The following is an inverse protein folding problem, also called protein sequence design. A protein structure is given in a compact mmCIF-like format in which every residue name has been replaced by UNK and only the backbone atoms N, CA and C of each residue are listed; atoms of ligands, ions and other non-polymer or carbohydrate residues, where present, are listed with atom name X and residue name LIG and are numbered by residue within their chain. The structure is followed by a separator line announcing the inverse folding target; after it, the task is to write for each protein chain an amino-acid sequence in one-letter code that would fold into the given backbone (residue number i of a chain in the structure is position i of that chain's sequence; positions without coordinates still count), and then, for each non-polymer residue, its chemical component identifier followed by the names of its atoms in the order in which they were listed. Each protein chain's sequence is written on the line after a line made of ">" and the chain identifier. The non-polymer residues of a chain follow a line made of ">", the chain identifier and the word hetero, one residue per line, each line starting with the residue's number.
data_IF_236080698565
#
_entry.id   IF_236080698565
#
_cell.length_a   1.000
_cell.length_b   1.000
_cell.length_c   1.000
_cell.angle_alpha   90.00
_cell.angle_beta   90.00
_cell.angle_gamma   90.00
#
_symmetry.space_group_name_H-M   'P 1'
#
loop_
_entity.id
_entity.type
_entity.pdbx_description
1 polymer ?
#
# COMPACT_ATOMS: atom_id res chain seq x y z
N UNK A 1 33.38 38.66 86.15
CA UNK A 1 33.83 37.58 84.60
C UNK A 1 32.20 37.17 84.34
N UNK A 2 32.02 38.09 82.70
CA UNK A 2 30.79 38.02 82.76
C UNK A 2 30.46 38.10 81.31
N UNK A 3 29.59 37.52 81.05
CA UNK A 3 29.35 36.65 79.51
C UNK A 3 29.27 38.06 78.61
N UNK A 4 29.71 37.76 77.54
CA UNK A 4 29.74 38.57 76.01
C UNK A 4 29.34 37.79 75.04
N UNK A 5 28.80 37.05 74.86
CA UNK A 5 28.65 36.31 73.97
C UNK A 5 26.97 35.66 73.31
N UNK A 6 26.60 36.25 73.01
CA UNK A 6 25.04 35.69 72.07
C UNK A 6 24.45 37.05 71.20
N UNK A 7 24.81 37.82 70.24
CA UNK A 7 24.12 38.69 69.89
C UNK A 7 23.64 39.07 68.65
N UNK A 8 25.74 38.48 67.80
CA UNK A 8 25.73 38.15 66.82
C UNK A 8 25.23 37.14 65.48
N UNK A 9 24.77 35.89 66.81
CA UNK A 9 24.02 34.82 65.80
C UNK A 9 22.43 35.44 65.31
N UNK A 10 21.82 35.97 65.90
CA UNK A 10 20.52 36.53 66.04
C UNK A 10 20.06 37.38 64.33
N UNK A 11 21.27 38.11 64.70
CA UNK A 11 21.24 39.53 63.82
C UNK A 11 21.73 39.03 62.26
N UNK A 12 22.84 37.89 62.25
CA UNK A 12 23.01 37.26 61.21
C UNK A 12 21.57 36.06 60.35
N UNK A 13 20.99 35.11 61.18
CA UNK A 13 19.77 34.31 61.20
C UNK A 13 18.55 35.68 60.71
N UNK A 14 18.14 36.92 60.98
CA UNK A 14 17.50 37.54 60.73
C UNK A 14 17.66 38.25 59.37
N UNK A 15 18.57 38.90 58.69
CA UNK A 15 19.08 38.62 57.46
C UNK A 15 18.92 37.52 56.31
N UNK A 16 19.37 36.60 56.93
CA UNK A 16 18.95 35.39 56.08
C UNK A 16 17.64 35.22 55.82
N UNK A 17 17.02 35.17 56.62
CA UNK A 17 15.09 34.95 56.45
C UNK A 17 14.81 36.36 55.18
N UNK A 18 15.12 37.56 55.98
CA UNK A 18 14.38 38.51 55.16
C UNK A 18 14.52 38.62 53.40
N UNK A 19 15.76 37.96 53.39
CA UNK A 19 16.65 37.89 52.17
C UNK A 19 15.73 36.48 51.27
N UNK A 20 15.80 35.23 51.97
CA UNK A 20 14.77 34.23 51.60
C UNK A 20 13.27 34.88 51.52
N UNK A 21 12.59 35.89 51.91
CA UNK A 21 11.05 35.80 51.83
C UNK A 21 11.23 36.64 50.79
N UNK A 22 11.80 37.77 50.33
CA UNK A 22 12.34 38.78 49.40
C UNK A 22 12.48 38.22 47.99
N UNK A 23 13.04 37.04 47.50
CA UNK A 23 13.18 35.95 46.52
C UNK A 23 12.13 35.55 45.83
N UNK A 24 11.28 34.98 47.66
CA UNK A 24 10.25 33.53 47.38
C UNK A 24 8.97 34.84 46.72
N UNK A 25 8.96 36.17 47.14
CA UNK A 25 7.82 37.27 46.52
C UNK A 25 8.22 37.32 45.06
N UNK A 26 9.26 37.76 44.79
CA UNK A 26 9.61 38.14 43.37
C UNK A 26 9.00 36.59 42.34
N UNK A 27 9.47 35.45 42.89
CA UNK A 27 9.11 34.64 41.74
C UNK A 27 7.60 34.10 41.94
N UNK A 28 6.61 34.69 42.58
CA UNK A 28 5.39 34.38 42.49
C UNK A 28 5.15 35.97 41.62
N UNK A 29 5.70 37.04 41.41
CA UNK A 29 4.74 37.69 40.29
C UNK A 29 5.52 37.64 39.08
N UNK A 30 6.31 36.84 38.39
CA UNK A 30 6.62 36.15 36.90
C UNK A 30 5.79 35.28 36.63
N UNK A 31 4.73 34.50 37.45
CA UNK A 31 3.75 33.84 36.99
C UNK A 31 2.33 33.62 36.67
N UNK A 32 2.28 35.01 36.26
CA UNK A 32 1.10 35.84 36.15
C UNK A 32 0.96 36.25 34.93
N UNK A 33 1.73 36.20 33.78
CA UNK A 33 1.23 36.61 32.12
C UNK A 33 1.99 35.51 31.12
N UNK A 34 1.92 34.63 31.33
CA UNK A 34 1.87 33.36 30.75
C UNK A 34 0.10 33.33 29.83
N UNK A 35 0.15 33.91 28.72
CA UNK A 35 -1.43 34.27 28.16
C UNK A 35 -1.63 32.65 27.33
N UNK A 36 -2.82 31.92 28.23
CA UNK A 36 -3.09 30.82 27.55
C UNK A 36 -3.35 30.32 26.07
N UNK A 37 -2.25 30.11 25.76
CA UNK A 37 -2.10 29.40 24.53
C UNK A 37 -2.73 27.92 25.01
N UNK A 38 -3.77 27.92 25.16
CA UNK A 38 -4.71 26.16 25.24
C UNK A 38 -4.21 25.29 24.13
N UNK A 39 -3.69 24.28 24.79
CA UNK A 39 -3.53 22.92 23.85
C UNK A 39 -4.64 23.02 23.27
N UNK A 40 -4.73 23.23 21.85
CA UNK A 40 -6.00 22.27 21.08
C UNK A 40 -6.00 21.01 21.66
N UNK A 41 -7.05 20.14 22.17
CA UNK A 41 -7.13 18.66 22.41
C UNK A 41 -6.62 18.06 21.70
N UNK A 42 -5.56 17.25 21.92
CA UNK A 42 -4.81 16.34 21.30
C UNK A 42 -5.77 15.42 21.13
N UNK A 43 -6.56 14.86 20.57
CA UNK A 43 -7.38 13.77 19.46
C UNK A 43 -6.36 12.93 20.01
N UNK A 44 -6.74 11.59 20.40
CA UNK A 44 -5.52 10.37 20.49
C UNK A 44 -5.46 10.05 18.96
N UNK A 45 -4.83 10.47 18.35
CA UNK A 45 -3.97 9.66 16.85
C UNK A 45 -3.62 8.28 17.02
N UNK A 46 -4.21 7.62 16.59
CA UNK A 46 -3.85 6.52 16.05
C UNK A 46 -2.44 6.06 15.42
N UNK A 47 -1.76 5.41 15.57
CA UNK A 47 -0.36 5.53 16.03
C UNK A 47 0.45 5.41 14.53
N UNK A 48 -0.19 5.74 13.48
CA UNK A 48 0.49 6.07 12.30
C UNK A 48 1.51 7.17 11.66
N UNK A 49 2.25 6.96 10.73
CA UNK A 49 3.23 8.25 10.57
C UNK A 49 2.23 8.83 9.40
N UNK A 50 2.10 10.20 9.16
CA UNK A 50 1.66 11.00 8.66
C UNK A 50 1.97 11.84 7.40
N UNK A 51 1.52 12.04 6.30
CA UNK A 51 1.90 12.81 5.23
C UNK A 51 1.07 14.00 4.24
N UNK A 52 1.14 14.86 4.21
CA UNK A 52 0.19 15.65 3.76
C UNK A 52 -0.03 15.33 2.07
N UNK A 53 -1.20 15.02 1.94
CA UNK A 53 -1.57 14.19 0.52
C UNK A 53 -2.57 15.26 -0.17
N UNK A 54 -2.30 15.17 -1.41
CA UNK A 54 -2.78 15.66 -2.92
C UNK A 54 -3.14 14.92 -3.58
N UNK A 55 -4.40 14.88 -4.35
CA UNK A 55 -4.63 14.04 -5.41
C UNK A 55 -6.27 14.63 -6.17
N UNK A 56 -6.37 13.72 -7.11
CA UNK A 56 -7.36 14.01 -8.30
C UNK A 56 -7.80 12.57 -7.95
N UNK A 57 -9.41 12.91 -7.44
CA UNK A 57 -10.42 11.35 -7.58
C UNK A 57 -10.31 10.71 -9.23
N UNK A 58 -10.65 9.41 -9.37
CA UNK A 58 -10.56 9.06 -11.03
C UNK A 58 -11.37 8.46 -10.36
N UNK A 59 -11.96 7.36 -9.59
CA UNK A 59 -12.67 6.45 -9.60
C UNK A 59 -13.22 5.98 -8.12
N UNK A 60 -14.55 5.54 -7.89
CA UNK A 60 -15.16 5.44 -6.57
C UNK A 60 -15.71 4.19 -6.16
N UNK A 61 -15.01 3.44 -5.53
CA UNK A 61 -15.53 1.78 -5.86
C UNK A 61 -16.57 2.28 -3.80
N UNK A 62 -18.40 2.33 -4.18
CA UNK A 62 -18.59 2.19 -2.64
C UNK A 62 -18.55 0.93 -1.99
N UNK A 63 -18.75 -0.42 -2.95
CA UNK A 63 -19.13 -1.34 -1.94
C UNK A 63 -17.78 -1.81 -1.63
N UNK A 64 -16.64 -1.27 -2.26
CA UNK A 64 -15.11 -1.85 -1.43
C UNK A 64 -14.55 -0.78 -0.25
N UNK A 65 -15.84 0.41 -0.25
CA UNK A 65 -15.24 1.92 0.54
C UNK A 65 -13.57 2.34 -0.18
N UNK A 66 -13.58 1.90 -1.35
CA UNK A 66 -12.53 2.72 -1.62
C UNK A 66 -12.25 3.35 -3.19
N UNK A 67 -11.39 4.52 -3.00
CA UNK A 67 -11.12 5.54 -4.40
C UNK A 67 -9.90 5.41 -4.83
N UNK A 68 -9.86 5.19 -6.24
CA UNK A 68 -8.85 5.17 -6.93
C UNK A 68 -8.41 6.68 -7.52
N UNK A 69 -7.03 7.28 -6.66
CA UNK A 69 -6.69 8.89 -6.93
C UNK A 69 -5.62 8.48 -7.26
N UNK A 70 -5.16 9.79 -8.42
CA UNK A 70 -3.96 10.21 -9.10
C UNK A 70 -3.40 11.31 -8.05
N UNK A 71 -2.81 10.39 -7.07
CA UNK A 71 -1.78 11.28 -6.08
C UNK A 71 -0.99 12.52 -6.61
N UNK A 72 -0.90 13.59 -6.10
CA UNK A 72 0.62 14.26 -6.42
C UNK A 72 1.91 13.88 -5.35
N UNK A 73 3.01 13.87 -6.05
CA UNK A 73 4.21 13.37 -4.90
C UNK A 73 4.01 13.53 -3.41
N UNK A 74 4.12 12.85 -2.80
CA UNK A 74 4.03 12.81 -1.35
C UNK A 74 5.47 12.65 -1.26
N UNK A 75 6.17 13.86 -0.45
CA UNK A 75 7.56 14.21 -0.11
C UNK A 75 7.85 12.96 1.01
N UNK A 76 9.00 12.17 0.89
CA UNK A 76 9.44 10.91 1.54
C UNK A 76 8.66 9.93 1.81
N UNK A 77 7.25 9.56 1.02
CA UNK A 77 6.71 8.67 0.92
C UNK A 77 6.57 7.93 -0.48
N UNK A 78 5.78 8.26 -1.30
CA UNK A 78 5.93 8.35 -2.78
C UNK A 78 5.44 9.16 -3.47
N UNK A 79 5.79 8.73 -5.08
CA UNK A 79 6.28 9.78 -5.76
C UNK A 79 4.46 9.91 -6.40
N UNK A 80 4.31 10.83 -7.74
CA UNK A 80 2.73 10.58 -8.08
C UNK A 80 2.48 8.87 -8.91
N UNK A 81 1.33 8.72 -8.40
CA UNK A 81 0.75 7.32 -9.42
C UNK A 81 -0.92 7.43 -8.95
N UNK A 82 -1.71 6.68 -9.82
CA UNK A 82 -2.87 6.56 -9.37
C UNK A 82 -2.90 5.26 -8.30
N UNK A 83 -3.18 5.26 -6.95
CA UNK A 83 -3.89 4.13 -5.82
C UNK A 83 -5.11 3.83 -5.80
N UNK A 84 -5.46 2.90 -5.28
CA UNK A 84 -6.88 3.00 -4.47
C UNK A 84 -6.36 3.02 -2.70
N UNK A 85 -6.95 4.40 -2.15
CA UNK A 85 -7.06 4.26 -0.69
C UNK A 85 -8.65 4.18 -0.35
N UNK A 86 -8.36 3.80 1.07
CA UNK A 86 -9.47 3.70 1.64
C UNK A 86 -9.37 5.12 2.84
N UNK A 87 -10.43 5.02 4.14
CA UNK A 87 -10.43 6.42 4.78
C UNK A 87 -11.45 5.90 5.95
N UNK A 88 -10.46 6.65 6.39
CA UNK A 88 -10.66 7.18 7.95
C UNK A 88 -11.02 8.05 8.54
N UNK A 89 -12.39 8.42 8.74
CA UNK A 89 -13.77 7.59 8.79
C UNK A 89 -14.47 7.01 7.46
N UNK A 90 -14.85 5.65 7.43
CA UNK A 90 -15.09 5.28 5.60
C UNK A 90 -16.20 6.51 4.82
N UNK A 91 -16.86 6.94 5.95
CA UNK A 91 -18.46 8.03 5.23
C UNK A 91 -17.75 9.26 4.44
N UNK A 92 -16.39 9.47 4.53
CA UNK A 92 -15.72 10.38 3.94
C UNK A 92 -15.91 10.04 2.10
N UNK A 93 -15.55 8.98 1.97
CA UNK A 93 -15.99 8.42 0.63
C UNK A 93 -17.47 8.94 -0.02
N UNK A 94 -18.49 8.91 0.65
CA UNK A 94 -19.72 9.52 0.24
C UNK A 94 -19.57 10.58 -0.33
N UNK A 95 -18.73 11.45 0.59
CA UNK A 95 -18.75 13.05 -0.26
C UNK A 95 -18.03 13.41 -1.33
N UNK A 96 -17.48 12.46 -1.83
CA UNK A 96 -16.57 12.07 -3.46
C UNK A 96 -17.08 11.76 -4.64
N UNK A 97 -16.50 12.55 -5.39
CA UNK A 97 -16.94 12.46 -7.39
C UNK A 97 -15.83 12.02 -7.85
N UNK A 98 -15.73 11.39 -8.62
CA UNK A 98 -14.31 11.54 -9.53
C UNK A 98 -14.59 12.64 -10.53
N UNK A 99 -13.21 12.90 -10.62
CA UNK A 99 -12.76 14.74 -10.58
C UNK A 99 -12.77 15.39 -9.60
N UNK A 100 -12.93 15.17 -8.09
CA UNK A 100 -12.64 15.76 -7.06
C UNK A 100 -11.27 16.26 -7.07
N UNK A 101 -10.15 17.49 -7.24
CA UNK A 101 -9.60 17.19 -6.35
C UNK A 101 -9.61 17.48 -5.10
N UNK A 102 -8.65 16.64 -4.13
CA UNK A 102 -8.60 16.80 -3.26
C UNK A 102 -7.16 17.02 -1.72
N UNK A 103 -7.19 17.25 -0.82
CA UNK A 103 -6.06 17.55 0.34
C UNK A 103 -6.75 16.72 1.14
N UNK A 104 -5.62 15.71 1.66
CA UNK A 104 -5.75 14.58 2.78
C UNK A 104 -4.72 15.12 3.73
N UNK A 105 -4.56 13.82 4.81
CA UNK A 105 -3.49 13.34 5.10
C UNK A 105 -3.31 11.54 4.58
N UNK A 106 -2.56 11.11 4.08
CA UNK A 106 -2.52 9.72 4.11
C UNK A 106 -1.40 9.46 5.37
N UNK A 107 -1.85 8.12 6.28
CA UNK A 107 -1.21 7.81 7.48
C UNK A 107 -1.12 6.63 7.13
N UNK A 108 0.58 6.20 7.81
CA UNK A 108 0.56 4.47 7.27
C UNK A 108 0.99 4.36 8.73
N UNK A 109 0.49 3.40 8.86
CA UNK A 109 0.62 2.14 9.90
C UNK A 109 1.14 0.76 10.06
N UNK A 110 2.31 0.44 10.15
CA UNK A 110 3.04 -0.43 9.74
C UNK A 110 2.52 -1.09 8.20
N UNK A 111 1.89 -1.88 7.88
CA UNK A 111 1.80 -2.50 6.92
C UNK A 111 0.30 -1.79 5.80
N UNK A 112 -0.15 -1.17 6.63
CA UNK A 112 -1.64 -0.06 6.07
C UNK A 112 -1.65 1.43 6.16
N UNK A 113 -2.21 1.82 5.15
CA UNK A 113 -2.46 3.19 4.43
C UNK A 113 -3.82 3.08 4.37
N UNK A 114 -4.49 4.63 4.67
CA UNK A 114 -5.23 5.53 4.56
C UNK A 114 -5.61 6.88 4.37
N UNK A 115 -6.96 7.22 3.78
CA UNK A 115 -7.18 8.95 4.36
C UNK A 115 -7.78 9.23 4.77
N UNK A 116 -7.22 10.19 5.77
CA UNK A 116 -7.86 11.05 6.88
C UNK A 116 -8.13 12.45 6.64
N UNK A 117 -9.02 12.93 7.02
CA UNK A 117 -8.93 14.53 7.08
C UNK A 117 -9.05 14.99 5.26
N UNK A 118 -9.89 14.51 4.50
CA UNK A 118 -10.49 14.53 3.35
C UNK A 118 -10.86 15.83 2.92
N UNK A 119 -10.57 16.64 2.54
CA UNK A 119 -11.53 17.89 1.85
C UNK A 119 -11.26 18.17 0.20
N UNK A 120 -12.38 18.25 -0.37
CA UNK A 120 -12.67 18.58 -1.65
C UNK A 120 -12.03 20.09 -1.82
N UNK A 121 -10.81 20.04 -2.68
CA UNK A 121 -10.31 21.55 -2.76
C UNK A 121 -10.81 22.05 -4.01
N UNK A 122 -11.30 21.39 -4.97
CA UNK A 122 -12.10 21.86 -6.47
C UNK A 122 -12.68 20.51 -6.96
N UNK A 123 -13.35 21.06 -7.96
CA UNK A 123 -14.37 19.52 -8.79
C UNK A 123 -13.74 20.58 -10.27
N UNK A 124 -12.90 19.37 -11.10
CA UNK A 124 -13.22 19.49 -12.53
C UNK A 124 -14.36 18.85 -13.27
N UNK A 125 -15.35 19.16 -13.47
CA UNK A 125 -16.02 18.40 -14.58
C UNK A 125 -15.13 17.80 -15.58
N UNK A 126 -15.26 16.49 -15.19
CA UNK A 126 -14.71 15.99 -17.25
C UNK A 126 -14.74 16.48 -18.05
N UNK A 127 -13.80 18.14 -18.84
CA UNK A 127 -14.33 18.95 -19.88
C UNK A 127 -13.68 17.86 -20.98
N UNK A 128 -14.75 17.10 -21.60
CA UNK A 128 -13.99 16.44 -23.20
C UNK A 128 -12.62 15.91 -23.50
N UNK A 129 -12.22 15.58 -22.07
CA UNK A 129 -11.00 14.10 -21.84
C UNK A 129 -11.64 13.86 -23.52
N UNK A 130 -10.69 13.31 -24.31
CA UNK A 130 -10.95 12.53 -25.18
C UNK A 130 -10.90 11.03 -24.02
N UNK A 131 -11.91 10.41 -24.08
CA UNK A 131 -12.01 9.14 -23.70
C UNK A 131 -10.37 8.40 -23.35
N UNK A 132 -10.21 8.98 -22.57
CA UNK A 132 -8.75 7.86 -21.89
C UNK A 132 -9.26 6.53 -21.99
N UNK A 133 -8.75 5.77 -22.36
CA UNK A 133 -9.75 4.55 -22.71
C UNK A 133 -9.80 4.22 -21.29
N UNK A 134 -11.22 3.86 -21.25
CA UNK A 134 -11.93 3.82 -20.12
C UNK A 134 -11.22 2.52 -19.26
N UNK A 135 -10.23 3.14 -18.14
CA UNK A 135 -9.60 1.70 -18.09
C UNK A 135 -9.97 0.90 -17.36
N UNK A 136 -10.21 -0.41 -18.12
CA UNK A 136 -10.88 -1.58 -17.71
C UNK A 136 -10.17 -2.03 -16.31
N UNK A 137 -11.27 -1.73 -14.94
CA UNK A 137 -11.05 -2.25 -13.33
C UNK A 137 -11.58 -3.71 -13.79
N UNK A 138 -11.07 -4.67 -13.74
CA UNK A 138 -11.23 -6.16 -13.69
C UNK A 138 -12.33 -6.42 -12.52
N UNK A 139 -13.49 -7.41 -13.30
CA UNK A 139 -14.64 -7.63 -12.32
C UNK A 139 -14.68 -8.75 -11.92
N UNK A 140 -15.44 -9.42 -11.33
CA UNK A 140 -15.75 -10.82 -10.98
C UNK A 140 -16.70 -11.50 -12.90
N UNK A 141 -16.22 -12.00 -13.13
CA UNK A 141 -16.85 -12.95 -14.62
C UNK A 141 -16.17 -12.40 -16.00
N UNK A 142 -15.16 -10.94 -15.83
CA UNK A 142 -14.83 -10.62 -17.12
C UNK A 142 -13.70 -12.27 -17.29
N UNK A 143 -13.76 -11.98 -18.90
CA UNK A 143 -13.06 -13.01 -18.98
C UNK A 143 -11.48 -13.13 -19.42
N UNK A 144 -10.85 -12.96 -19.35
CA UNK A 144 -9.05 -12.41 -18.96
C UNK A 144 -8.72 -12.97 -20.60
N UNK A 145 -8.12 -11.78 -21.61
CA UNK A 145 -7.26 -11.92 -22.70
C UNK A 145 -7.11 -12.90 -22.64
N UNK A 146 -6.06 -13.71 -24.19
CA UNK A 146 -4.77 -14.58 -23.91
C UNK A 146 -3.72 -14.00 -24.09
N UNK A 147 -3.06 -13.12 -23.19
CA UNK A 147 -1.79 -12.61 -23.34
C UNK A 147 -0.98 -13.40 -23.42
N UNK A 148 0.24 -12.76 -24.25
CA UNK A 148 1.45 -14.22 -24.80
C UNK A 148 2.65 -13.57 -24.01
N UNK A 149 3.24 -14.25 -22.94
CA UNK A 149 4.44 -13.84 -21.79
C UNK A 149 4.87 -14.76 -21.90
N UNK A 150 7.05 -14.26 -21.92
CA UNK A 150 8.37 -14.83 -21.49
C UNK A 150 8.42 -15.04 -20.20
N UNK A 151 8.24 -16.61 -20.31
CA UNK A 151 8.55 -17.03 -18.65
C UNK A 151 10.39 -16.77 -18.31
N UNK A 152 10.28 -16.79 -16.98
CA UNK A 152 12.05 -17.13 -16.63
C UNK A 152 12.62 -18.13 -17.22
N UNK A 153 12.06 -19.22 -17.90
CA UNK A 153 12.74 -20.58 -18.69
C UNK A 153 13.23 -19.39 -19.98
N UNK A 154 12.94 -18.37 -20.25
CA UNK A 154 12.69 -17.65 -22.11
C UNK A 154 11.67 -18.55 -23.14
N UNK A 155 10.80 -19.30 -22.14
CA UNK A 155 9.52 -19.89 -23.10
C UNK A 155 8.48 -19.03 -23.10
N UNK A 156 8.03 -18.67 -24.47
CA UNK A 156 6.54 -17.98 -24.75
C UNK A 156 5.29 -19.32 -24.18
N UNK A 157 4.32 -18.40 -23.10
CA UNK A 157 4.03 -18.95 -22.90
C UNK A 157 2.36 -18.01 -22.73
N UNK A 158 1.20 -18.58 -22.37
CA UNK A 158 -0.03 -18.50 -22.70
C UNK A 158 -0.97 -18.00 -21.59
N UNK A 159 -1.69 -16.85 -21.69
CA UNK A 159 -2.45 -17.27 -20.22
C UNK A 159 -3.68 -18.19 -20.43
N UNK A 160 -4.39 -18.30 -21.71
CA UNK A 160 -5.26 -19.62 -21.85
C UNK A 160 -4.72 -20.74 -21.47
N UNK A 161 -3.14 -21.16 -21.13
CA UNK A 161 -2.62 -22.58 -21.30
C UNK A 161 -2.88 -22.80 -19.73
N UNK A 162 -3.60 -21.53 -18.70
CA UNK A 162 -3.64 -22.63 -17.66
C UNK A 162 -5.24 -22.67 -17.21
N UNK A 163 -5.87 -22.55 -18.13
CA UNK A 163 -7.34 -23.16 -17.97
C UNK A 163 -7.45 -24.17 -17.76
N UNK A 164 -8.87 -24.51 -16.64
CA UNK A 164 -9.13 -25.88 -15.93
C UNK A 164 -7.67 -25.98 -14.53
N UNK A 165 -7.18 -24.85 -14.58
CA UNK A 165 -6.36 -24.65 -13.15
C UNK A 165 -7.12 -23.26 -12.27
N UNK A 166 -6.83 -23.09 -11.26
CA UNK A 166 -6.93 -22.08 -10.64
C UNK A 166 -5.91 -20.71 -10.64
N UNK A 167 -5.90 -20.24 -11.36
CA UNK A 167 -4.62 -19.53 -11.26
C UNK A 167 -4.90 -18.12 -10.37
N UNK A 168 -3.68 -17.50 -10.00
CA UNK A 168 -3.32 -16.30 -8.79
C UNK A 168 -2.49 -16.26 -9.46
N UNK A 169 -2.52 -14.82 -9.54
CA UNK A 169 -1.82 -14.09 -10.92
C UNK A 169 -1.56 -12.63 -10.20
N UNK A 170 -0.31 -12.35 -9.85
CA UNK A 170 0.25 -10.99 -9.70
C UNK A 170 0.87 -9.93 -10.72
N UNK A 171 1.12 -8.84 -10.45
CA UNK A 171 1.59 -7.84 -10.87
C UNK A 171 2.72 -7.29 -10.69
N UNK A 172 3.96 -7.44 -11.13
CA UNK A 172 5.60 -7.15 -10.25
C UNK A 172 6.37 -6.07 -11.30
N UNK A 173 7.40 -5.68 -10.34
CA UNK A 173 8.54 -5.58 -11.34
C UNK A 173 10.11 -6.10 -10.26
N UNK A 174 11.07 -6.15 -10.66
CA UNK A 174 11.97 -7.36 -9.81
C UNK A 174 13.43 -6.26 -9.11
N UNK A 175 13.22 -4.90 -9.40
CA UNK A 175 13.74 -3.46 -8.88
C UNK A 175 12.87 -2.61 -7.94
N UNK A 176 11.53 -3.53 -7.49
CA UNK A 176 10.93 -2.61 -7.06
C UNK A 176 11.68 -2.52 -5.26
N UNK A 177 12.01 -0.82 -5.14
CA UNK A 177 13.14 -0.85 -3.87
C UNK A 177 11.84 -0.73 -2.54
N UNK A 178 10.31 -1.01 -3.06
CA UNK A 178 9.69 -0.37 -1.44
C UNK A 178 9.60 -1.98 -1.08
N UNK A 179 9.61 -2.34 0.16
CA UNK A 179 9.78 -4.06 1.13
C UNK A 179 8.24 -3.96 1.03
N UNK A 180 7.61 -3.10 1.15
CA UNK A 180 5.65 -3.27 1.17
C UNK A 180 4.88 -3.41 0.21
N UNK A 181 5.55 -3.59 -1.11
CA UNK A 181 4.80 -3.70 -2.31
C UNK A 181 5.30 -5.21 -2.78
N UNK A 182 6.44 -4.90 -3.76
CA UNK A 182 5.98 -6.27 -4.86
C UNK A 182 7.03 -7.28 -4.21
N UNK A 183 8.02 -6.67 -3.02
CA UNK A 183 8.81 -8.15 -2.28
C UNK A 183 7.79 -8.67 -0.99
N UNK A 184 6.74 -7.61 -0.49
CA UNK A 184 5.52 -8.12 0.49
C UNK A 184 4.45 -9.27 -0.46
N UNK A 185 4.60 -8.45 -1.63
CA UNK A 185 3.40 -9.83 -2.40
C UNK A 185 4.26 -10.70 -2.65
N UNK A 186 5.29 -11.12 -3.54
CA UNK A 186 5.95 -12.02 -3.45
C UNK A 186 6.61 -13.25 -2.26
N UNK A 187 6.66 -12.53 -1.24
CA UNK A 187 6.61 -13.28 0.07
C UNK A 187 5.34 -13.70 0.56
N UNK A 188 4.10 -13.31 0.28
CA UNK A 188 3.19 -13.66 0.35
C UNK A 188 2.61 -15.16 -0.43
N UNK A 189 3.10 -14.56 -1.95
CA UNK A 189 3.11 -15.74 -2.92
C UNK A 189 3.81 -16.88 -2.72
N UNK A 190 5.18 -16.43 -1.67
CA UNK A 190 6.34 -17.85 -1.57
C UNK A 190 5.57 -18.73 -0.46
N UNK A 191 4.27 -17.63 0.78
CA UNK A 191 3.53 -18.85 1.69
C UNK A 191 2.76 -19.46 0.77
N UNK A 192 1.74 -18.98 -0.16
CA UNK A 192 0.88 -19.77 -0.93
C UNK A 192 1.33 -21.34 -1.42
N UNK A 193 2.86 -20.81 -2.07
CA UNK A 193 3.21 -22.01 -2.74
C UNK A 193 2.93 -22.70 -2.07
N UNK A 194 4.32 -22.37 -0.49
CA UNK A 194 4.69 -23.96 0.90
C UNK A 194 3.04 -24.54 0.85
N UNK A 195 1.86 -23.56 1.19
CA UNK A 195 0.60 -24.23 1.26
C UNK A 195 0.26 -25.44 0.77
N UNK A 196 0.00 -24.99 -1.13
CA UNK A 196 -0.42 -25.68 -2.22
C UNK A 196 0.09 -26.54 -2.27
N UNK A 197 1.66 -26.96 -2.15
CA UNK A 197 2.77 -27.95 -2.38
C UNK A 197 2.85 -29.02 -0.92
N UNK A 198 2.25 -28.52 0.09
CA UNK A 198 1.71 -29.19 1.46
C UNK A 198 0.39 -29.38 1.52
N UNK A 199 -0.51 -29.31 0.57
CA UNK A 199 -1.88 -30.05 0.55
C UNK A 199 -2.11 -30.58 -1.22
N UNK A 200 -1.65 -30.98 -2.04
CA UNK A 200 -1.83 -31.29 -3.53
C UNK A 200 -3.38 -31.95 -3.63
N UNK A 201 -3.96 -32.87 -2.76
CA UNK A 201 -5.23 -32.65 -2.32
C UNK A 201 -6.34 -31.77 -3.41
N UNK A 202 -6.04 -30.99 -2.13
CA UNK A 202 -6.70 -29.65 -1.95
C UNK A 202 -6.76 -28.31 -2.95
N UNK A 203 -5.23 -28.30 -3.37
CA UNK A 203 -4.55 -27.35 -4.13
C UNK A 203 -3.90 -27.51 -5.46
N UNK A 204 -3.80 -28.82 -5.54
CA UNK A 204 -2.98 -29.22 -7.02
C UNK A 204 -3.17 -28.71 -8.48
N UNK A 205 -4.50 -28.17 -8.51
CA UNK A 205 -4.97 -27.90 -9.38
C UNK A 205 -4.97 -26.04 -9.47
N UNK A 206 -3.62 -25.49 -8.89
CA UNK A 206 -3.73 -24.09 -8.79
C UNK A 206 -2.27 -23.63 -8.71
N UNK A 207 -1.99 -22.57 -10.04
CA UNK A 207 -1.19 -22.23 -10.77
C UNK A 207 -0.86 -20.70 -9.86
N UNK A 208 0.01 -20.39 -9.89
CA UNK A 208 0.64 -18.79 -9.15
C UNK A 208 1.57 -18.45 -10.54
N UNK A 209 1.45 -17.31 -10.33
CA UNK A 209 2.24 -16.27 -11.50
C UNK A 209 2.35 -14.96 -11.67
N UNK A 210 3.28 -14.71 -11.35
CA UNK A 210 3.93 -13.44 -11.37
C UNK A 210 4.33 -12.68 -12.68
N UNK A 211 3.68 -11.73 -13.43
CA UNK A 211 4.28 -11.11 -14.22
C UNK A 211 4.63 -9.77 -14.00
N UNK A 212 5.65 -9.57 -14.36
CA UNK A 212 6.33 -7.94 -14.50
C UNK A 212 6.10 -7.73 -15.79
N UNK A 213 5.82 -6.01 -15.41
CA UNK A 213 5.46 -5.22 -16.57
C UNK A 213 7.07 -4.23 -16.97
N UNK A 214 7.86 -4.62 -16.33
CA UNK A 214 9.60 -4.00 -16.78
C UNK A 214 10.32 -5.28 -18.34
N UNK A 215 9.91 -5.36 -19.13
CA UNK A 215 10.36 -6.24 -20.29
C UNK A 215 11.84 -6.06 -20.39
N UNK A 216 12.01 -4.78 -20.53
CA UNK A 216 13.68 -4.07 -20.52
C UNK A 216 14.24 -4.88 -19.60
N UNK A 217 14.02 -4.22 -18.49
CA UNK A 217 15.09 -5.17 -17.16
C UNK A 217 15.22 -6.54 -16.81
N UNK A 218 13.38 -7.04 -16.94
CA UNK A 218 13.09 -7.77 -16.33
C UNK A 218 13.07 -9.44 -17.21
N UNK A 219 14.28 -9.81 -17.50
CA UNK A 219 15.01 -10.99 -18.54
C UNK A 219 14.22 -12.05 -17.88
N UNK A 220 14.31 -13.18 -19.04
CA UNK A 220 14.16 -14.38 -18.03
C UNK A 220 15.46 -14.75 -17.32
N UNK A 221 16.50 -14.66 -17.25
CA UNK A 221 17.56 -14.70 -16.29
C UNK A 221 17.23 -13.95 -14.63
N UNK A 222 16.80 -12.94 -14.89
CA UNK A 222 16.31 -11.77 -14.13
C UNK A 222 15.20 -12.23 -12.96
N UNK A 223 14.20 -12.56 -14.04
CA UNK A 223 13.13 -13.34 -13.04
C UNK A 223 13.43 -14.59 -12.74
N UNK A 224 14.22 -15.23 -13.23
CA UNK A 224 14.36 -16.82 -12.39
C UNK A 224 15.13 -16.52 -11.26
N UNK A 225 16.34 -15.05 -11.25
CA UNK A 225 16.94 -14.80 -9.55
C UNK A 225 15.87 -14.65 -8.91
N UNK A 226 15.68 -13.83 -9.39
CA UNK A 226 14.29 -12.78 -8.23
C UNK A 226 12.83 -14.21 -7.59
N UNK A 227 12.99 -15.26 -8.61
CA UNK A 227 12.00 -16.72 -7.60
C UNK A 227 13.00 -16.80 -6.94
N UNK A 228 13.84 -17.22 -6.77
CA UNK A 228 14.76 -18.15 -6.07
C UNK A 228 15.29 -17.05 -4.77
N UNK A 229 15.15 -15.55 -5.26
CA UNK A 229 15.33 -14.98 -3.88
C UNK A 229 14.01 -14.93 -3.15
N UNK A 230 12.98 -14.64 -3.74
CA UNK A 230 11.91 -14.68 -3.04
C UNK A 230 11.09 -15.81 -2.17
N UNK A 231 11.96 -16.71 -2.57
CA UNK A 231 11.58 -18.08 -1.66
C UNK A 231 12.81 -18.67 -1.03
N UNK A 232 13.49 -18.15 -1.03
CA UNK A 232 15.07 -18.49 -0.50
C UNK A 232 15.26 -20.23 -1.19
N UNK A 233 14.69 -20.58 -2.11
CA UNK A 233 14.84 -22.06 -2.39
C UNK A 233 15.92 -21.75 -3.75
N UNK A 234 16.51 -22.78 -4.04
CA UNK A 234 17.27 -23.37 -5.33
C UNK A 234 17.03 -24.18 -6.54
N UNK A 235 15.86 -24.65 -5.64
CA UNK A 235 14.96 -25.63 -6.51
C UNK A 235 14.82 -25.25 -7.84
N UNK A 236 14.73 -25.96 -8.77
CA UNK A 236 13.98 -25.43 -10.12
C UNK A 236 12.87 -26.04 -10.31
N UNK A 237 12.48 -27.30 -9.70
CA UNK A 237 11.08 -27.46 -9.47
C UNK A 237 9.85 -26.28 -8.64
N UNK A 238 10.49 -25.50 -7.84
CA UNK A 238 9.85 -24.16 -8.04
C UNK A 238 9.13 -23.66 -8.95
N UNK A 239 9.56 -23.31 -10.23
CA UNK A 239 8.76 -23.24 -11.72
C UNK A 239 7.69 -24.15 -12.26
N UNK A 240 7.65 -25.07 -11.39
CA UNK A 240 6.40 -26.14 -11.57
C UNK A 240 5.18 -25.45 -11.31
N UNK A 241 5.19 -25.19 -10.10
CA UNK A 241 3.71 -24.56 -9.14
C UNK A 241 3.72 -22.90 -9.62
N UNK A 242 4.68 -22.18 -9.17
CA UNK A 242 4.77 -20.81 -9.54
C UNK A 242 5.90 -20.12 -10.70
N UNK A 243 5.32 -19.68 -11.55
CA UNK A 243 6.18 -19.05 -12.61
C UNK A 243 6.01 -17.58 -12.90
N UNK A 244 7.51 -17.05 -13.15
CA UNK A 244 7.72 -15.73 -13.28
C UNK A 244 8.07 -14.96 -14.82
N UNK A 245 6.97 -14.49 -15.27
CA UNK A 245 6.94 -13.69 -16.76
C UNK A 245 6.86 -12.19 -16.77
N UNK A 246 7.53 -12.07 -17.76
CA UNK A 246 7.17 -10.94 -18.33
C UNK A 246 6.67 -10.33 -19.56
N UNK A 247 5.36 -9.35 -19.46
CA UNK A 247 4.92 -9.02 -20.80
C UNK A 247 5.79 -8.21 -21.72
N UNK A 248 5.85 -9.20 -22.87
CA UNK A 248 6.14 -8.04 -24.14
C UNK A 248 6.08 -6.88 -23.57
N UNK A 249 6.94 -5.69 -24.78
CA UNK A 249 7.00 -4.68 -24.89
C UNK A 249 5.59 -3.78 -25.76
N UNK A 250 5.33 -4.64 -26.79
CA UNK A 250 4.39 -4.23 -27.82
C UNK A 250 2.77 -4.44 -27.34
N UNK A 251 2.76 -5.51 -26.26
CA UNK A 251 1.73 -6.05 -25.62
C UNK A 251 1.16 -5.38 -24.17
N UNK A 252 2.31 -4.51 -23.50
CA UNK A 252 2.02 -4.12 -22.51
C UNK A 252 1.12 -3.50 -22.27
N UNK A 253 1.34 -1.97 -23.44
CA UNK A 253 -0.31 -1.14 -23.35
C UNK A 253 -1.56 -2.02 -23.03
N UNK A 254 -1.64 -2.82 -23.99
CA UNK A 254 -3.07 -3.92 -23.69
C UNK A 254 -3.67 -4.30 -22.44
N UNK A 255 -2.32 -4.95 -22.17
CA UNK A 255 -1.99 -5.26 -21.22
C UNK A 255 -2.61 -4.83 -19.70
N UNK A 256 -2.00 -3.47 -19.86
CA UNK A 256 -1.76 -1.95 -18.63
C UNK A 256 -3.06 -2.01 -18.74
N UNK A 257 -4.02 -1.62 -19.59
CA UNK A 257 -5.65 -1.22 -19.70
C UNK A 257 -6.51 -2.65 -19.13
N UNK A 258 -6.13 -3.78 -19.93
CA UNK A 258 -6.83 -4.62 -19.24
C UNK A 258 -6.93 -4.96 -17.69
N UNK A 259 -5.40 -5.09 -16.97
CA UNK A 259 -5.55 -5.21 -15.54
C UNK A 259 -5.03 -3.92 -14.82
N UNK A 260 -6.17 -2.78 -15.40
CA UNK A 260 -5.95 -1.51 -14.12
C UNK A 260 -4.83 -1.45 -14.06
N UNK A 261 -3.68 -1.51 -14.21
CA UNK A 261 -2.30 -1.08 -14.79
C UNK A 261 -1.81 0.24 -14.79
N UNK A 262 -1.69 1.20 -14.16
CA UNK A 262 -1.10 2.26 -14.39
C UNK A 262 0.50 2.02 -13.74
N UNK A 263 1.24 2.24 -14.56
CA UNK A 263 1.99 2.78 -14.46
C UNK A 263 2.98 4.31 -15.32
N UNK A 264 4.40 4.34 -14.37
CA UNK A 264 5.40 5.44 -15.30
C UNK A 264 6.33 5.29 -14.95
N UNK A 265 7.30 5.80 -16.03
CA UNK A 265 8.61 4.85 -16.19
C UNK A 265 9.48 6.59 -15.76
N UNK A 266 9.59 7.45 -14.79
CA UNK A 266 10.60 8.72 -14.30
C UNK A 266 11.34 8.29 -13.79
N UNK A 267 12.72 8.12 -14.32
CA UNK A 267 14.15 8.64 -13.43
C UNK A 267 14.82 6.75 -13.17
N UNK A 268 13.95 5.93 -13.79
CA UNK A 268 14.78 4.44 -13.90
C UNK A 268 13.90 3.59 -12.21
N UNK A 269 12.94 4.47 -11.89
CA UNK A 269 11.82 4.14 -10.71
C UNK A 269 10.63 3.86 -11.21
N UNK A 270 9.88 3.01 -11.34
CA UNK A 270 8.47 2.36 -12.04
C UNK A 270 7.34 3.12 -10.81
N UNK A 271 7.20 3.86 -10.84
CA UNK A 271 5.39 3.82 -10.03
C UNK A 271 4.46 3.33 -10.56
N UNK A 272 3.41 2.54 -9.83
CA UNK A 272 2.52 1.66 -10.47
C UNK A 272 1.54 0.92 -9.69
N UNK A 273 0.60 0.93 -10.19
CA UNK A 273 -0.36 0.14 -9.18
C UNK A 273 -0.73 -1.24 -8.55
N UNK A 274 -0.71 -1.91 -7.53
CA UNK A 274 -0.64 -3.20 -7.41
C UNK A 274 -1.66 -3.97 -7.19
N UNK A 275 -1.66 -4.97 -8.16
CA UNK A 275 -3.14 -5.65 -8.03
C UNK A 275 -2.32 -7.05 -8.16
N UNK A 276 -3.54 -7.87 -7.52
CA UNK A 276 -3.77 -9.46 -7.68
C UNK A 276 -5.29 -9.98 -7.88
N UNK A 277 -5.20 -11.00 -8.92
CA UNK A 277 -5.70 -11.87 -9.41
C UNK A 277 -6.27 -13.69 -9.01
N UNK A 278 -7.53 -13.85 -8.44
CA UNK A 278 -7.71 -15.19 -8.38
C UNK A 278 -8.79 -15.29 -10.17
N UNK A 279 -8.06 -16.19 -10.63
CA UNK A 279 -8.94 -16.44 -12.04
C UNK A 279 -9.40 -18.20 -11.90
N UNK A 280 -10.65 -18.29 -11.95
CA UNK A 280 -10.97 -19.54 -12.29
C UNK A 280 -10.71 -20.56 -13.22
N UNK A 281 -10.90 -21.69 -13.13
CA UNK A 281 -10.74 -22.36 -14.17
C UNK A 281 -11.00 -22.50 -15.62
N UNK A 282 -12.49 -21.53 -15.98
CA UNK A 282 -12.92 -21.55 -16.88
C UNK A 282 -12.31 -19.91 -17.84
N UNK A 283 -11.24 -19.33 -16.76
CA UNK A 283 -10.84 -18.64 -17.18
C UNK A 283 -10.76 -16.76 -17.00
N UNK A 284 -11.96 -17.00 -15.98
CA UNK A 284 -12.57 -15.78 -15.56
C UNK A 284 -12.01 -14.88 -14.55
N UNK A 285 -11.97 -13.73 -14.51
CA UNK A 285 -11.83 -12.77 -13.06
C UNK A 285 -12.97 -13.56 -11.70
N UNK A 286 -12.41 -14.26 -11.04
CA UNK A 286 -13.21 -14.73 -9.65
C UNK A 286 -13.22 -13.53 -8.68
N UNK A 287 -12.22 -12.92 -8.33
CA UNK A 287 -11.96 -11.72 -7.75
C UNK A 287 -10.44 -11.18 -7.93
N UNK A 288 -10.50 -9.57 -8.12
CA UNK A 288 -9.14 -8.55 -8.11
C UNK A 288 -9.46 -8.46 -6.74
N UNK A 289 -7.82 -8.21 -6.04
CA UNK A 289 -7.51 -7.55 -5.05
C UNK A 289 -6.37 -6.14 -5.53
N UNK A 290 -6.87 -5.21 -5.25
CA UNK A 290 -6.12 -3.62 -5.22
C UNK A 290 -4.61 -3.92 -4.02
N UNK A 291 -4.41 -3.42 -4.05
CA UNK A 291 -2.63 -3.47 -3.62
C UNK A 291 -2.04 -4.41 -2.80
N UNK A 292 -1.46 -4.31 -1.48
CA UNK A 292 -1.02 -5.80 -1.00
C UNK A 292 -1.24 -6.07 0.22
N UNK A 293 -2.77 -5.27 0.85
CA UNK A 293 -3.02 -5.22 2.20
C UNK A 293 -3.60 -6.88 2.08
N UNK A 294 -3.98 -7.95 1.10
CA UNK A 294 -4.47 -9.14 1.08
C UNK A 294 -3.23 -9.77 2.15
N UNK A 295 -3.71 -11.16 2.20
CA UNK A 295 -2.77 -11.79 3.05
C UNK A 295 -2.46 -13.74 1.78
N UNK A 296 -2.07 -14.54 2.58
CA UNK A 296 -2.34 -15.69 1.54
C UNK A 296 -3.17 -16.77 1.80
N UNK A 297 -3.95 -16.67 3.16
CA UNK A 297 -5.13 -17.55 3.62
C UNK A 297 -6.48 -17.00 3.11
N UNK A 298 -6.27 -15.83 2.68
CA UNK A 298 -7.70 -15.31 2.09
C UNK A 298 -7.30 -15.26 0.42
N UNK A 299 -6.63 -15.44 -0.66
CA UNK A 299 -6.37 -16.21 -1.73
C UNK A 299 -6.87 -17.82 -1.56
N UNK A 300 -6.06 -18.23 -0.56
CA UNK A 300 -6.05 -19.87 -0.38
C UNK A 300 -7.71 -19.97 -0.35
N UNK A 301 -8.33 -19.07 0.53
CA UNK A 301 -10.05 -19.66 1.02
C UNK A 301 -10.80 -19.60 -0.34
N UNK A 302 -10.09 -18.13 -1.19
CA UNK A 302 -10.75 -18.25 -2.41
C UNK A 302 -10.64 -19.07 -3.83
N UNK A 303 -9.10 -19.72 -3.40
CA UNK A 303 -9.35 -20.95 -4.41
C UNK A 303 -10.28 -22.44 -3.83
N UNK A 304 -10.21 -21.82 -2.86
CA UNK A 304 -11.00 -23.47 -2.38
C UNK A 304 -12.83 -23.19 -2.50
N UNK A 305 -12.76 -22.02 -2.72
CA UNK A 305 -14.38 -21.55 -3.21
C UNK A 305 -14.72 -21.82 -4.58
N UNK A 306 -13.51 -21.67 -5.53
CA UNK A 306 -13.69 -21.58 -6.58
C UNK A 306 -13.56 -22.66 -7.65
N UNK A 307 -13.13 -23.87 -6.48
CA UNK A 307 -13.01 -25.28 -6.91
C UNK A 307 -13.80 -25.69 -6.97
N UNK A 308 -14.65 -25.52 -5.21
CA UNK A 308 -16.04 -25.96 -4.95
C UNK A 308 -17.27 -25.07 -4.52
N UNK A 309 -17.72 -24.56 -5.63
CA UNK A 309 -18.39 -23.50 -5.51
C UNK A 309 -20.08 -24.22 -5.03
N UNK A 310 -20.45 -23.35 -3.88
CA UNK A 310 -21.15 -23.82 -3.17
C UNK A 310 -22.85 -23.98 -4.00
N UNK A 311 -23.28 -24.94 -3.93
CA UNK A 311 -24.57 -25.50 -4.50
C UNK A 311 -25.96 -24.67 -4.24
#
# INVERSE_FOLDING_TARGET
>A
MTDKHNSSSLEFWLQHFLLFALCALLTLAAACNRAKSQPEAATSQSGGKRYPFRGKVISIDKNASTANIDNEPIAGFMDTMVMSYTFKPPAQIDQLQPGDSITADVVVDADKYWLENVKITGHTKPEGAKPTATVHIPAPGDQVPDFKLINQNGKSISLHQYRGQTLLLTLIYTRCPFPDFCPRVSHEFAALDQQIRADPARYGKTHLLSISFDPAHDTPKVLRAYGFSSTGSKDPGLFTHWEFAAIPQAELPEFADYFALTYNLDGGLITHSLSTAVVSPDGKIYKWYHGADWQASELLQDVATVRHPAS
#
